data_IF_778995545456
#
_entry.id   IF_778995545456
#
_cell.length_a   1.000
_cell.length_b   1.000
_cell.length_c   1.000
_cell.angle_alpha   90.00
_cell.angle_beta   90.00
_cell.angle_gamma   90.00
#
_symmetry.space_group_name_H-M   'P 1'
#
loop_
_entity.id
_entity.type
_entity.pdbx_description
1 polymer ?
#
# COMPACT_ATOMS: atom_id res chain seq x y z
N UNK A 1 -1.45 -25.15 12.19
CA UNK A 1 -0.15 -24.72 13.29
C UNK A 1 -0.44 -23.43 13.91
N UNK A 2 -0.99 -22.84 15.12
CA UNK A 2 -1.20 -21.25 15.45
C UNK A 2 -0.36 -21.16 15.94
N UNK A 3 0.36 -19.78 15.90
CA UNK A 3 1.68 -19.52 16.27
C UNK A 3 1.54 -19.94 17.77
N UNK A 4 1.84 -20.04 19.20
CA UNK A 4 1.90 -19.89 20.15
C UNK A 4 2.84 -18.64 20.62
N UNK A 5 2.04 -17.19 20.94
CA UNK A 5 2.49 -15.86 20.70
C UNK A 5 3.57 -15.94 21.96
N UNK A 6 4.87 -16.18 21.83
CA UNK A 6 5.98 -16.10 22.43
C UNK A 6 6.27 -14.79 22.50
N UNK A 7 6.86 -14.11 23.81
CA UNK A 7 7.51 -12.36 24.33
C UNK A 7 8.85 -12.97 23.76
N UNK A 8 9.28 -11.60 23.72
CA UNK A 8 10.99 -11.69 23.29
C UNK A 8 11.13 -10.28 24.07
N UNK A 9 12.88 -10.12 23.91
CA UNK A 9 13.62 -8.71 24.43
C UNK A 9 14.15 -8.18 23.39
N UNK A 10 13.55 -7.22 22.85
CA UNK A 10 15.21 -6.79 21.58
C UNK A 10 15.90 -5.70 22.48
N UNK A 11 17.33 -5.28 22.10
CA UNK A 11 17.70 -4.29 22.39
C UNK A 11 17.89 -3.54 20.94
N UNK A 12 17.46 -1.94 21.84
CA UNK A 12 17.27 -0.83 20.78
C UNK A 12 17.88 1.10 21.62
N UNK A 13 17.80 1.49 20.90
CA UNK A 13 18.17 2.62 21.58
C UNK A 13 17.41 3.36 22.86
N UNK A 14 17.78 4.36 23.65
CA UNK A 14 17.03 4.92 24.40
C UNK A 14 16.33 5.47 23.63
N UNK A 15 16.75 6.51 22.97
CA UNK A 15 15.92 7.26 22.17
C UNK A 15 14.92 6.35 20.97
N UNK A 16 15.06 5.51 20.66
CA UNK A 16 13.86 4.61 20.00
C UNK A 16 12.91 4.07 20.97
N UNK A 17 13.54 3.88 22.16
CA UNK A 17 11.97 3.16 23.18
C UNK A 17 11.19 4.37 23.59
N UNK A 18 12.21 5.30 23.92
CA UNK A 18 11.62 6.88 24.26
C UNK A 18 10.43 7.60 23.19
N UNK A 19 10.69 7.39 21.93
CA UNK A 19 9.85 7.57 20.89
C UNK A 19 8.45 6.82 21.42
N UNK A 20 9.02 5.19 21.12
CA UNK A 20 7.92 4.44 21.04
C UNK A 20 6.82 4.36 22.31
N UNK A 21 7.59 4.74 23.35
CA UNK A 21 6.60 5.39 24.72
C UNK A 21 5.53 6.14 24.35
N UNK A 22 6.72 7.04 23.83
CA UNK A 22 5.36 8.73 23.27
C UNK A 22 4.63 8.28 22.80
N UNK A 23 4.26 7.32 21.44
CA UNK A 23 3.67 7.31 20.77
C UNK A 23 2.85 6.41 21.08
N UNK A 24 2.89 5.35 21.76
CA UNK A 24 1.86 4.67 22.62
C UNK A 24 1.09 5.06 23.74
N UNK A 25 1.73 5.98 24.57
CA UNK A 25 0.92 6.82 25.05
C UNK A 25 0.15 7.94 24.23
N UNK A 26 0.53 8.57 23.32
CA UNK A 26 -0.55 9.23 22.69
C UNK A 26 -2.34 8.76 21.82
N UNK A 27 -1.51 7.15 21.66
CA UNK A 27 -2.54 6.34 21.09
C UNK A 27 -3.17 5.79 21.88
N UNK A 28 -2.62 5.70 23.51
CA UNK A 28 -3.37 5.14 24.17
C UNK A 28 -3.10 3.06 24.34
N UNK A 29 -2.45 2.61 23.23
CA UNK A 29 -2.19 1.31 23.09
C UNK A 29 -1.06 1.11 23.43
N UNK A 30 -0.81 -0.46 23.74
CA UNK A 30 0.92 -0.84 24.71
C UNK A 30 2.07 -0.51 23.45
N UNK A 31 3.21 -0.49 23.39
CA UNK A 31 4.16 -0.42 22.72
C UNK A 31 4.18 -1.36 21.96
N UNK A 32 4.23 -2.57 22.08
CA UNK A 32 3.83 -3.77 21.07
C UNK A 32 3.45 -3.82 20.29
N UNK A 33 2.09 -3.09 20.39
CA UNK A 33 1.30 -3.20 19.22
C UNK A 33 1.63 -1.99 18.45
N UNK A 34 2.47 -0.60 18.80
CA UNK A 34 2.59 -0.07 17.54
C UNK A 34 3.94 -0.13 17.18
N UNK A 35 4.98 -0.94 17.73
CA UNK A 35 6.12 -2.34 17.02
C UNK A 35 5.58 -2.93 15.97
N UNK A 36 4.49 -3.45 16.41
CA UNK A 36 4.00 -4.39 15.46
C UNK A 36 3.39 -3.84 13.87
N UNK A 37 2.91 -2.79 14.41
CA UNK A 37 2.41 -2.13 13.39
C UNK A 37 2.92 -1.59 12.74
N UNK A 38 4.21 -1.07 13.23
CA UNK A 38 5.14 -0.61 12.55
C UNK A 38 6.11 -1.41 10.73
N UNK A 39 6.25 -2.51 12.19
CA UNK A 39 6.78 -3.54 10.95
C UNK A 39 6.04 -4.18 10.30
N UNK A 40 4.95 -4.41 10.48
CA UNK A 40 3.93 -4.93 9.22
C UNK A 40 3.54 -3.90 8.46
N UNK A 41 3.77 -2.46 8.82
CA UNK A 41 3.81 -1.35 7.46
C UNK A 41 4.93 -1.16 6.79
N UNK A 42 6.51 -1.55 7.63
CA UNK A 42 7.59 -1.58 6.44
C UNK A 42 7.64 -2.86 6.39
N UNK A 43 7.38 -3.69 6.04
CA UNK A 43 7.49 -5.39 5.56
C UNK A 43 6.33 -4.69 3.86
N UNK A 44 5.14 -4.03 4.06
CA UNK A 44 3.91 -4.00 3.30
C UNK A 44 4.56 -3.01 1.97
N UNK A 45 5.31 -1.38 2.49
CA UNK A 45 6.14 -0.89 1.86
C UNK A 45 7.22 -1.33 1.18
N UNK A 46 8.21 -2.87 1.74
CA UNK A 46 8.67 -3.42 0.91
C UNK A 46 8.71 -4.03 -0.27
N UNK A 47 7.40 -4.89 0.24
CA UNK A 47 6.99 -5.81 -0.59
C UNK A 47 6.62 -4.95 -2.28
N UNK A 48 5.33 -3.36 -1.72
CA UNK A 48 5.65 -3.14 -2.80
C UNK A 48 6.90 -2.33 -4.00
N UNK A 49 7.48 -1.77 -2.70
CA UNK A 49 8.58 -1.64 -3.64
C UNK A 49 9.65 -2.68 -4.80
N UNK A 50 9.08 -3.74 -4.22
CA UNK A 50 10.26 -5.16 -4.70
C UNK A 50 9.53 -5.20 -6.11
N UNK A 51 8.12 -5.29 -5.72
CA UNK A 51 7.11 -6.24 -6.85
C UNK A 51 6.89 -4.67 -8.09
N UNK A 52 7.12 -3.01 -7.48
CA UNK A 52 7.42 -2.34 -8.61
C UNK A 52 8.47 -2.33 -9.40
N UNK A 53 10.02 -2.62 -8.33
CA UNK A 53 10.29 -2.80 -9.58
C UNK A 53 10.87 -4.46 -10.00
N UNK A 54 10.52 -4.97 -9.63
CA UNK A 54 10.25 -6.46 -10.24
C UNK A 54 9.62 -6.28 -11.74
N UNK A 55 8.37 -5.81 -11.56
CA UNK A 55 7.50 -5.28 -12.75
C UNK A 55 8.15 -4.36 -14.19
N UNK A 56 8.66 -3.47 -13.22
CA UNK A 56 9.68 -2.36 -13.94
C UNK A 56 10.43 -3.51 -14.72
N UNK A 57 11.38 -4.23 -14.31
CA UNK A 57 12.62 -5.16 -14.88
C UNK A 57 11.94 -5.19 -15.56
N UNK A 58 10.83 -6.49 -15.19
CA UNK A 58 9.89 -7.60 -16.84
C UNK A 58 9.45 -6.65 -17.83
N UNK A 59 9.34 -5.58 -18.12
CA UNK A 59 9.10 -4.53 -18.96
C UNK A 59 10.22 -4.22 -19.39
N UNK A 60 10.90 -3.81 -19.13
CA UNK A 60 12.01 -3.57 -19.79
C UNK A 60 12.93 -4.86 -20.47
N UNK A 61 13.18 -5.95 -19.57
CA UNK A 61 14.16 -6.67 -20.23
C UNK A 61 13.42 -8.14 -20.76
N UNK A 62 12.50 -7.97 -20.87
CA UNK A 62 11.37 -9.27 -21.38
C UNK A 62 10.09 -8.36 -22.24
N UNK A 63 10.33 -7.81 -23.27
CA UNK A 63 9.35 -6.92 -23.77
C UNK A 63 8.24 -7.94 -24.22
N UNK A 64 8.41 -9.05 -24.45
CA UNK A 64 7.82 -10.03 -25.27
C UNK A 64 6.61 -10.61 -24.10
N UNK A 65 7.10 -10.98 -23.36
CA UNK A 65 6.55 -11.70 -21.58
C UNK A 65 5.61 -10.38 -21.02
N UNK A 66 6.15 -9.47 -21.55
CA UNK A 66 5.14 -8.35 -21.17
C UNK A 66 4.18 -8.21 -22.05
N UNK A 67 4.21 -8.30 -23.34
CA UNK A 67 3.06 -7.92 -23.97
C UNK A 67 2.24 -9.51 -24.00
N UNK A 68 2.70 -10.44 -24.00
CA UNK A 68 1.92 -11.33 -23.49
C UNK A 68 0.67 -11.55 -22.07
N UNK A 69 1.61 -10.85 -20.93
CA UNK A 69 0.71 -10.28 -19.55
C UNK A 69 -0.60 -9.70 -20.19
N UNK A 70 -0.06 -8.35 -21.16
CA UNK A 70 -0.82 -7.65 -21.49
C UNK A 70 -2.29 -8.33 -21.95
N UNK A 71 -1.94 -9.30 -23.25
CA UNK A 71 -2.65 -9.53 -23.92
C UNK A 71 -3.99 -10.31 -23.15
N UNK A 72 -3.71 -10.95 -22.09
CA UNK A 72 -4.15 -12.10 -21.02
C UNK A 72 -4.83 -10.93 -20.14
N UNK A 73 -4.12 -10.17 -19.50
CA UNK A 73 -5.34 -9.08 -18.77
C UNK A 73 -6.14 -8.04 -19.55
N UNK A 74 -6.44 -8.39 -20.83
CA UNK A 74 -7.24 -7.74 -21.66
C UNK A 74 -8.09 -8.39 -21.98
N UNK A 75 -8.26 -9.91 -21.92
CA UNK A 75 -9.33 -10.69 -21.77
C UNK A 75 -9.92 -10.55 -20.39
N UNK A 76 -9.29 -10.69 -19.23
CA UNK A 76 -10.26 -10.11 -18.26
C UNK A 76 -10.69 -9.10 -17.81
N UNK A 77 -9.90 -8.04 -18.21
CA UNK A 77 -11.01 -6.39 -18.59
C UNK A 77 -12.05 -6.26 -19.28
N UNK A 78 -12.49 -7.50 -20.43
CA UNK A 78 -13.53 -7.10 -20.55
C UNK A 78 -14.74 -7.76 -19.91
N UNK A 79 -14.31 -8.98 -18.81
CA UNK A 79 -14.87 -9.05 -17.92
C UNK A 79 -15.52 -8.13 -16.28
N UNK A 80 -14.34 -6.94 -16.58
CA UNK A 80 -14.43 -5.82 -15.26
C UNK A 80 -15.54 -5.52 -15.11
N UNK A 81 -16.90 -5.09 -15.70
CA UNK A 81 -17.75 -4.65 -15.54
C UNK A 81 -19.16 -5.79 -15.35
N UNK A 82 -19.12 -7.31 -15.17
CA UNK A 82 -19.74 -8.54 -14.81
C UNK A 82 -20.15 -8.06 -13.68
N UNK A 83 -21.66 -7.62 -13.30
CA UNK A 83 -22.29 -8.11 -12.36
C UNK A 83 -22.69 -6.51 -11.27
N UNK A 84 -21.73 -5.21 -12.48
CA UNK A 84 -22.17 -3.69 -11.46
C UNK A 84 -23.52 -3.25 -12.05
N UNK A 85 -23.66 -2.38 -11.42
CA UNK A 85 -24.99 -1.31 -12.12
C UNK A 85 -23.72 -0.45 -12.13
N UNK A 86 -23.81 0.23 -12.84
CA UNK A 86 -23.28 1.70 -13.35
C UNK A 86 -23.99 2.49 -12.12
N UNK A 87 -22.49 2.86 -11.19
CA UNK A 87 -23.26 3.87 -10.11
C UNK A 87 -22.70 5.74 -10.74
N UNK A 88 -23.37 6.49 -9.85
CA UNK A 88 -22.83 7.85 -10.53
C UNK A 88 -21.87 8.47 -8.81
N UNK A 89 -21.06 8.26 -9.55
CA UNK A 89 -19.86 8.49 -8.70
C UNK A 89 -19.55 10.54 -8.55
N UNK A 90 -20.60 11.02 -9.47
CA UNK A 90 -20.63 12.82 -9.84
C UNK A 90 -20.81 13.72 -8.07
N UNK A 91 -21.34 12.84 -6.97
CA UNK A 91 -21.64 13.24 -6.36
C UNK A 91 -20.53 13.96 -5.65
N UNK A 92 -19.53 12.15 -5.35
CA UNK A 92 -18.38 12.01 -4.60
C UNK A 92 -17.04 12.82 -5.27
N UNK A 93 -16.72 13.24 -6.76
CA UNK A 93 -15.78 13.86 -7.19
C UNK A 93 -15.86 15.33 -6.63
N UNK A 94 -14.57 16.01 -5.94
CA UNK A 94 -13.99 16.84 -5.61
C UNK A 94 -14.84 18.04 -6.79
N UNK A 95 -15.66 19.29 -6.45
CA UNK A 95 -15.58 20.27 -7.21
C UNK A 95 -14.80 20.58 -8.37
N UNK A 96 -14.96 20.54 -9.26
CA UNK A 96 -14.24 21.01 -10.45
C UNK A 96 -13.64 22.39 -10.02
N UNK A 97 -12.03 22.52 -9.44
CA UNK A 97 -12.19 23.88 -9.52
C UNK A 97 -12.03 24.75 -10.72
N UNK A 98 -12.82 25.85 -11.06
CA UNK A 98 -13.48 26.78 -12.28
C UNK A 98 -11.82 27.21 -12.35
N UNK A 99 -11.33 26.62 -13.84
CA UNK A 99 -10.35 27.08 -14.29
C UNK A 99 -10.27 28.66 -14.68
N UNK A 100 -10.55 29.56 -13.81
CA UNK A 100 -10.59 30.98 -14.30
C UNK A 100 -9.20 31.71 -14.09
N UNK A 101 -7.77 31.14 -14.06
CA UNK A 101 -7.03 31.75 -13.75
C UNK A 101 -5.97 31.62 -14.94
N UNK A 102 -5.96 30.71 -16.71
CA UNK A 102 -5.74 30.69 -16.71
C UNK A 102 -5.87 31.48 -18.42
N UNK A 103 -5.46 32.57 -17.86
CA UNK A 103 -5.64 33.89 -19.04
C UNK A 103 -4.74 34.84 -18.76
N UNK A 104 -3.47 35.23 -18.51
CA UNK A 104 -2.47 35.96 -18.64
C UNK A 104 -1.43 35.52 -18.92
#
# INVERSE_FOLDING_TARGET
MGSEQRHTTIRVSTLTRDKLAAIAKQEGRPMTAVIDDAVAEYEHRKFWEELRAAVERTRREDPAGWADHLAETAVFDRAAQDGLEPEDWSSHLPPKEHDADNAR
#
